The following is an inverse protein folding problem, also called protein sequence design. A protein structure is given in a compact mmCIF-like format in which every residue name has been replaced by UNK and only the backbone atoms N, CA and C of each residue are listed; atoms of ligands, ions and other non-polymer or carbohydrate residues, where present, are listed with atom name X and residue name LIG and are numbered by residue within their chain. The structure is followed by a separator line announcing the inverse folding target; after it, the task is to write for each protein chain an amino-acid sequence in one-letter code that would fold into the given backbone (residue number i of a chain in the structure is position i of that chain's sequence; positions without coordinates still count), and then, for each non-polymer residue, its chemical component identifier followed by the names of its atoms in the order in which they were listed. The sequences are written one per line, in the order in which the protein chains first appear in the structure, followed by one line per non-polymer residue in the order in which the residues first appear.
data_IF_509512504379
#
_entry.id   IF_509512504379
#
_cell.length_a   1.000
_cell.length_b   1.000
_cell.length_c   1.000
_cell.angle_alpha   90.00
_cell.angle_beta   90.00
_cell.angle_gamma   90.00
#
_symmetry.space_group_name_H-M   'P 1'
#
loop_
_entity.id
_entity.type
_entity.pdbx_description
1 polymer ?
#
# COMPACT_ATOMS: atom_id res chain seq x y z
N UNK A 1 4.37 -45.06 -12.39
CA UNK A 1 4.20 -43.18 -13.09
C UNK A 1 3.11 -42.66 -12.14
N UNK A 2 2.70 -42.69 -10.88
CA UNK A 2 2.78 -42.15 -10.04
C UNK A 2 3.51 -41.91 -8.59
N UNK A 3 5.05 -42.05 -8.82
CA UNK A 3 5.68 -42.12 -7.76
C UNK A 3 6.73 -40.51 -7.85
N UNK A 4 6.47 -39.68 -9.04
CA UNK A 4 7.15 -38.41 -9.05
C UNK A 4 5.64 -37.19 -8.70
N UNK A 5 4.68 -37.63 -8.35
CA UNK A 5 3.59 -36.47 -8.72
C UNK A 5 3.61 -36.27 -6.38
N UNK A 6 3.92 -36.99 -5.64
CA UNK A 6 4.50 -36.96 -4.07
C UNK A 6 5.05 -35.94 -4.44
N UNK A 7 6.16 -35.85 -4.87
CA UNK A 7 7.78 -35.52 -4.49
C UNK A 7 7.41 -33.99 -5.68
N UNK A 8 6.54 -34.11 -6.04
CA UNK A 8 6.62 -32.43 -7.01
C UNK A 8 5.50 -31.85 -6.26
N UNK A 9 4.35 -32.41 -5.71
CA UNK A 9 3.16 -31.61 -4.39
C UNK A 9 4.27 -31.02 -3.58
N UNK A 10 4.98 -32.06 -2.87
CA UNK A 10 6.27 -31.73 -1.74
C UNK A 10 6.97 -30.53 -1.69
N UNK A 11 7.82 -30.25 -3.13
CA UNK A 11 8.25 -29.04 -3.67
C UNK A 11 7.19 -27.80 -3.98
N UNK A 12 6.29 -27.97 -3.94
CA UNK A 12 4.98 -26.96 -4.51
C UNK A 12 5.08 -26.63 -2.94
N UNK A 13 4.69 -27.20 -1.89
CA UNK A 13 4.39 -26.78 -0.45
C UNK A 13 5.62 -25.62 0.22
N UNK A 14 6.50 -26.92 -0.21
CA UNK A 14 7.93 -25.95 0.09
C UNK A 14 8.37 -24.47 -0.03
N UNK A 15 7.86 -24.68 -1.86
CA UNK A 15 7.69 -23.17 -2.37
C UNK A 15 7.19 -22.27 -1.68
N UNK A 16 5.83 -22.73 -1.36
CA UNK A 16 4.99 -21.81 -0.92
C UNK A 16 5.41 -21.28 0.30
N UNK A 17 5.73 -22.17 1.45
CA UNK A 17 5.84 -21.48 2.55
C UNK A 17 7.22 -21.15 2.80
N UNK A 18 8.14 -20.71 1.63
CA UNK A 18 9.01 -20.17 1.70
C UNK A 18 9.07 -19.15 1.28
N UNK A 19 8.32 -18.97 0.14
CA UNK A 19 7.60 -17.54 -0.57
C UNK A 19 6.58 -16.80 0.10
N UNK A 20 5.74 -17.33 1.18
CA UNK A 20 5.20 -16.81 1.92
C UNK A 20 6.43 -16.23 3.38
N UNK A 21 6.77 -17.26 3.79
CA UNK A 21 8.26 -16.50 4.72
C UNK A 21 8.58 -15.27 4.51
N UNK A 22 9.46 -15.66 3.50
CA UNK A 22 9.98 -14.50 2.34
C UNK A 22 9.18 -12.91 2.63
N UNK A 23 7.91 -13.71 1.67
CA UNK A 23 6.44 -12.11 2.22
C UNK A 23 6.64 -11.33 3.22
N UNK A 24 6.74 -12.15 4.15
CA UNK A 24 6.50 -11.41 5.65
C UNK A 24 7.68 -10.67 6.12
N UNK A 25 8.98 -11.65 6.02
CA UNK A 25 9.92 -11.00 6.41
C UNK A 25 10.05 -9.69 5.05
N UNK A 26 9.67 -9.38 4.08
CA UNK A 26 9.78 -8.27 3.39
C UNK A 26 9.37 -7.29 4.02
N UNK A 27 7.49 -7.57 4.15
CA UNK A 27 6.92 -6.83 4.87
C UNK A 27 7.52 -6.06 5.91
N UNK A 28 8.12 -7.14 6.87
CA UNK A 28 8.05 -6.36 8.47
C UNK A 28 9.27 -5.80 7.93
N UNK A 29 10.43 -5.91 7.00
CA UNK A 29 11.26 -4.91 7.01
C UNK A 29 10.82 -3.25 6.14
N UNK A 30 10.14 -3.59 5.61
CA UNK A 30 9.40 -2.60 4.27
C UNK A 30 8.77 -1.54 5.84
N UNK A 31 8.31 -2.33 7.23
CA UNK A 31 7.35 -1.34 8.25
C UNK A 31 8.58 -1.19 9.04
N UNK A 32 10.13 -1.55 9.12
CA UNK A 32 10.80 -0.99 10.15
C UNK A 32 11.62 0.08 9.47
N UNK A 33 12.10 -0.18 8.32
CA UNK A 33 12.83 0.86 7.55
C UNK A 33 12.20 1.68 6.92
N UNK A 34 11.33 1.43 6.22
CA UNK A 34 9.89 2.78 5.28
C UNK A 34 9.27 3.15 6.18
N UNK A 35 8.60 2.35 7.02
CA UNK A 35 7.36 3.68 8.51
C UNK A 35 8.41 3.83 9.61
N UNK A 36 9.67 3.11 10.11
CA UNK A 36 10.03 3.90 11.15
C UNK A 36 11.26 4.70 11.05
N UNK A 37 12.44 4.11 10.79
CA UNK A 37 13.73 4.38 10.75
C UNK A 37 13.89 5.92 9.64
N UNK A 38 13.01 5.71 8.24
CA UNK A 38 12.62 7.14 7.74
C UNK A 38 11.83 8.34 8.67
N UNK A 39 11.54 7.87 9.44
CA UNK A 39 11.10 8.88 10.35
C UNK A 39 12.25 9.57 11.35
N UNK A 40 12.65 8.63 12.07
CA UNK A 40 14.26 9.06 12.57
C UNK A 40 15.00 9.67 12.07
N UNK A 41 15.28 9.55 10.47
CA UNK A 41 16.18 10.20 9.81
C UNK A 41 15.96 11.21 9.05
N UNK A 42 14.69 11.54 9.04
CA UNK A 42 14.18 12.67 8.59
C UNK A 42 13.85 14.25 9.67
N UNK A 43 13.91 13.66 10.90
CA UNK A 43 13.74 14.27 12.13
C UNK A 43 12.43 15.26 12.22
N UNK A 44 12.44 16.34 13.07
CA UNK A 44 11.46 16.90 12.92
C UNK A 44 11.15 17.96 11.88
N UNK A 45 12.18 17.50 10.31
CA UNK A 45 11.91 18.20 9.25
C UNK A 45 10.96 17.55 8.41
N UNK A 46 9.20 17.69 8.60
CA UNK A 46 8.49 17.08 7.33
C UNK A 46 8.44 16.96 5.68
N UNK A 47 9.42 18.75 5.96
CA UNK A 47 9.63 18.45 3.95
C UNK A 47 10.61 17.85 3.60
N UNK A 48 11.74 17.31 4.40
CA UNK A 48 12.77 16.29 4.42
C UNK A 48 11.80 15.03 4.26
N UNK A 49 11.09 14.53 5.04
CA UNK A 49 10.46 13.29 5.17
C UNK A 49 9.57 13.14 3.84
N UNK A 50 8.91 14.02 3.27
CA UNK A 50 7.98 14.10 1.95
C UNK A 50 8.59 13.81 0.83
N UNK A 51 9.90 14.20 0.80
CA UNK A 51 11.16 13.96 -0.14
C UNK A 51 11.56 12.64 0.06
N UNK A 52 12.02 12.34 1.03
CA UNK A 52 12.40 10.74 1.26
C UNK A 52 11.54 10.08 0.83
N UNK A 53 10.08 9.90 1.01
CA UNK A 53 8.75 8.81 1.27
C UNK A 53 9.04 9.44 -0.59
N UNK A 54 9.05 10.39 -1.15
CA UNK A 54 8.78 10.71 -2.74
C UNK A 54 9.39 9.83 -3.60
N UNK A 55 10.58 10.05 -2.61
CA UNK A 55 12.30 9.54 -3.43
C UNK A 55 12.43 7.63 -3.15
N UNK A 56 11.71 7.14 -2.59
CA UNK A 56 11.87 5.88 -2.21
C UNK A 56 10.77 5.34 -3.03
N UNK A 57 9.74 5.75 -3.20
CA UNK A 57 8.25 5.59 -4.33
C UNK A 57 8.71 5.51 -5.79
N UNK A 58 9.39 6.42 -5.84
CA UNK A 58 9.79 6.86 -7.29
C UNK A 58 11.01 5.51 -7.49
N UNK A 59 12.27 4.99 -6.92
CA UNK A 59 13.06 4.25 -6.78
C UNK A 59 12.28 3.17 -6.79
N UNK A 60 11.15 2.59 -6.59
CA UNK A 60 10.48 1.18 -5.93
C UNK A 60 9.66 1.55 -7.62
N UNK A 61 8.78 2.39 -8.18
CA UNK A 61 8.36 2.45 -9.60
C UNK A 61 9.44 2.10 -10.59
N UNK A 62 10.53 2.94 -11.09
CA UNK A 62 11.33 2.61 -11.93
C UNK A 62 11.87 0.77 -11.54
N UNK A 63 12.40 0.58 -10.54
CA UNK A 63 12.58 -1.16 -9.99
C UNK A 63 11.36 -1.89 -10.84
N UNK A 64 10.32 -1.56 -10.28
CA UNK A 64 8.77 -2.76 -11.23
C UNK A 64 8.66 -2.59 -12.46
N UNK A 65 9.34 -1.05 -12.94
CA UNK A 65 9.09 -1.17 -14.64
C UNK A 65 10.64 -1.59 -15.29
N UNK A 66 11.52 -1.56 -14.80
CA UNK A 66 12.75 -2.27 -15.36
C UNK A 66 12.89 -3.62 -14.86
N UNK A 67 12.34 -4.27 -14.05
CA UNK A 67 12.61 -5.49 -13.81
C UNK A 67 12.24 -6.73 -14.14
N UNK A 68 11.04 -6.72 -14.88
CA UNK A 68 10.39 -7.31 -15.87
C UNK A 68 11.55 -7.41 -17.24
N UNK A 69 11.48 -6.36 -17.48
CA UNK A 69 12.15 -6.42 -18.72
C UNK A 69 13.76 -6.90 -18.62
N UNK A 70 15.09 -6.73 -17.40
CA UNK A 70 15.47 -7.22 -17.42
C UNK A 70 15.67 -8.68 -17.22
N UNK A 71 14.29 -9.36 -16.34
CA UNK A 71 14.73 -10.94 -16.29
C UNK A 71 13.74 -11.14 -17.47
N UNK A 72 12.85 -10.99 -18.77
CA UNK A 72 12.72 -10.82 -20.08
C UNK A 72 13.93 -11.06 -20.94
N UNK A 73 14.61 -10.52 -20.83
CA UNK A 73 16.22 -10.04 -21.52
C UNK A 73 17.60 -11.23 -21.48
N UNK A 74 17.31 -11.91 -20.08
CA UNK A 74 17.89 -12.68 -19.61
C UNK A 74 17.50 -14.04 -20.38
N UNK A 75 16.06 -14.03 -19.49
CA UNK A 75 15.04 -15.39 -20.24
C UNK A 75 15.16 -15.86 -21.64
N UNK A 76 15.29 -14.75 -22.42
CA UNK A 76 15.37 -14.66 -24.11
C UNK A 76 16.67 -14.80 -24.83
N UNK A 77 17.92 -14.66 -24.07
CA UNK A 77 19.38 -14.71 -24.82
C UNK A 77 20.19 -15.38 -24.25
N UNK A 78 19.77 -16.26 -22.40
CA UNK A 78 20.28 -16.87 -21.92
C UNK A 78 19.64 -18.90 -22.25
N UNK A 79 19.40 -19.14 -20.72
CA UNK A 79 18.68 -20.16 -20.98
C UNK A 79 17.91 -20.13 -19.71
N UNK A 80 16.87 -21.15 -19.13
CA UNK A 80 15.92 -20.68 -17.98
C UNK A 80 16.48 -21.23 -16.68
N UNK A 81 17.71 -22.00 -17.06
CA UNK A 81 18.24 -22.59 -15.66
C UNK A 81 19.81 -21.40 -15.33
N UNK A 82 20.31 -20.59 -16.72
CA UNK A 82 21.09 -19.64 -16.17
C UNK A 82 20.55 -18.15 -15.70
N UNK A 83 19.14 -18.15 -15.85
CA UNK A 83 18.68 -17.09 -15.58
C UNK A 83 18.32 -17.31 -14.18
N UNK A 84 18.00 -18.13 -13.52
CA UNK A 84 17.56 -18.35 -11.78
C UNK A 84 18.86 -18.80 -11.23
N UNK A 85 20.00 -19.03 -12.36
CA UNK A 85 21.65 -19.00 -11.24
C UNK A 85 21.72 -17.62 -11.33
N UNK A 86 21.54 -16.66 -12.42
CA UNK A 86 21.26 -15.01 -12.25
C UNK A 86 20.63 -14.80 -11.01
N UNK A 87 19.68 -14.96 -10.86
CA UNK A 87 18.74 -14.13 -10.17
C UNK A 87 19.11 -14.53 -8.76
N UNK A 88 19.04 -15.76 -8.43
CA UNK A 88 19.80 -16.24 -7.34
C UNK A 88 21.06 -15.79 -6.92
N UNK A 89 21.87 -15.75 -7.82
CA UNK A 89 23.43 -14.99 -6.81
C UNK A 89 23.56 -13.55 -7.16
N UNK A 90 21.99 -12.67 -7.43
CA UNK A 90 21.99 -11.37 -7.72
C UNK A 90 21.13 -11.09 -6.05
N UNK A 91 20.38 -12.16 -5.54
CA UNK A 91 19.47 -11.80 -4.61
C UNK A 91 20.76 -12.28 -3.26
N UNK A 92 21.38 -13.21 -3.14
CA UNK A 92 22.24 -13.33 -2.49
C UNK A 92 23.66 -12.16 -1.48
N UNK A 93 23.85 -11.54 -3.53
CA UNK A 93 24.46 -10.38 -3.37
C UNK A 93 23.61 -9.46 -2.68
N UNK A 94 22.98 -8.97 -3.16
CA UNK A 94 21.89 -8.16 -2.88
C UNK A 94 21.52 -8.18 -0.97
N UNK A 95 21.43 -9.55 -0.38
CA UNK A 95 21.24 -9.48 0.73
C UNK A 95 22.56 -9.07 1.44
N UNK A 96 24.00 -9.19 1.00
CA UNK A 96 24.55 -8.58 1.71
C UNK A 96 25.28 -6.94 1.63
N UNK A 97 24.75 -6.68 0.32
CA UNK A 97 24.88 -5.39 0.27
C UNK A 97 23.70 -4.67 1.06
N UNK A 98 22.70 -5.25 1.15
CA UNK A 98 21.57 -4.54 1.80
C UNK A 98 22.09 -4.49 3.42
N UNK A 99 22.46 -5.78 4.24
CA UNK A 99 22.99 -5.70 5.64
C UNK A 99 23.60 -4.71 5.96
N UNK A 100 24.72 -4.07 5.08
CA UNK A 100 25.95 -3.89 4.87
C UNK A 100 25.85 -1.54 5.38
N UNK A 101 24.19 -1.69 4.34
CA UNK A 101 23.80 -0.37 4.43
C UNK A 101 23.41 -0.07 6.10
N UNK A 102 22.29 -1.16 6.13
CA UNK A 102 21.78 -1.23 7.33
C UNK A 102 22.41 -0.88 8.47
N UNK A 103 23.48 -1.72 8.79
CA UNK A 103 24.67 -1.74 9.59
C UNK A 103 25.07 -0.31 9.83
N UNK A 104 25.42 0.35 8.46
CA UNK A 104 26.32 1.45 8.45
C UNK A 104 25.01 2.90 8.79
N UNK A 105 24.24 2.29 8.16
CA UNK A 105 22.82 3.50 8.72
C UNK A 105 22.56 3.21 9.75
N UNK A 106 22.33 2.38 10.69
CA UNK A 106 22.20 2.25 12.01
C UNK A 106 22.79 2.54 12.98
N UNK A 107 24.59 2.50 12.48
CA UNK A 107 25.81 3.05 13.36
C UNK A 107 25.75 4.88 13.19
N UNK A 108 25.32 5.16 11.88
CA UNK A 108 25.56 6.57 12.00
C UNK A 108 24.69 7.58 12.47
N UNK A 109 23.53 6.86 12.58
CA UNK A 109 22.04 7.72 13.29
C UNK A 109 21.85 6.85 15.03
N UNK A 110 22.76 6.99 15.83
CA UNK A 110 22.64 6.57 17.30
C UNK A 110 20.99 6.52 18.13
N UNK A 111 20.42 7.57 17.17
CA UNK A 111 18.62 7.67 17.99
C UNK A 111 17.79 6.37 17.25
N UNK A 112 18.46 5.59 16.31
CA UNK A 112 17.23 4.64 16.24
C UNK A 112 17.86 3.95 17.06
N UNK A 113 19.13 3.70 18.10
CA UNK A 113 19.41 3.19 19.48
C UNK A 113 18.29 2.99 20.39
N UNK A 114 18.05 4.22 20.01
CA UNK A 114 17.29 4.95 21.33
C UNK A 114 15.94 5.22 21.22
N UNK A 115 14.68 3.65 21.46
CA UNK A 115 13.59 3.30 21.24
C UNK A 115 13.20 4.12 22.62
N UNK A 116 12.35 4.86 22.69
CA UNK A 116 11.56 5.55 24.10
C UNK A 116 12.23 5.89 24.91
N UNK A 117 13.22 6.48 24.96
CA UNK A 117 14.05 6.62 26.71
C UNK A 117 13.73 7.97 26.74
N UNK A 118 13.34 8.87 26.08
CA UNK A 118 13.58 9.86 26.63
C UNK A 118 12.42 11.29 26.84
N UNK A 119 11.34 9.88 26.77
CA UNK A 119 9.96 10.92 27.73
C UNK A 119 9.23 10.47 28.68
N UNK A 120 9.95 9.21 29.40
CA UNK A 120 9.72 8.53 30.64
C UNK A 120 10.70 8.64 31.64
N UNK A 121 10.67 10.15 32.18
CA UNK A 121 11.12 10.25 33.47
C UNK A 121 9.83 9.38 34.94
N UNK A 122 10.48 7.84 34.29
CA UNK A 122 9.48 6.85 35.37
C UNK A 122 10.75 6.08 35.55
N UNK A 123 10.69 6.07 36.79
CA UNK A 123 11.94 4.99 37.49
C UNK A 123 11.86 3.50 36.71
N UNK A 124 12.90 3.36 36.22
CA UNK A 124 12.86 2.13 34.99
C UNK A 124 12.99 0.42 35.88
N UNK A 125 11.39 0.20 36.20
CA UNK A 125 11.28 -1.15 37.30
C UNK A 125 11.25 -2.05 36.23
N UNK A 126 12.50 -2.84 36.01
CA UNK A 126 12.73 -3.93 35.56
C UNK A 126 11.83 -5.22 35.83
N UNK A 127 10.92 -5.23 36.92
CA UNK A 127 9.46 -5.52 37.46
C UNK A 127 8.69 -6.06 36.68
N UNK A 128 8.11 -5.03 36.05
CA UNK A 128 6.83 -3.95 35.56
C UNK A 128 7.06 -4.63 34.34
N UNK A 129 8.21 -4.62 33.20
CA UNK A 129 8.59 -4.67 31.71
C UNK A 129 8.72 -6.68 32.02
N UNK A 130 8.81 -7.50 32.45
CA UNK A 130 9.07 -8.66 33.19
C UNK A 130 7.24 -9.18 33.17
N UNK A 131 6.59 -8.44 33.70
CA UNK A 131 4.96 -9.04 34.27
C UNK A 131 4.54 -9.03 32.95
N UNK A 132 4.78 -7.83 32.03
CA UNK A 132 4.01 -7.86 30.65
C UNK A 132 4.40 -8.46 29.63
N UNK A 133 5.48 -9.47 29.57
CA UNK A 133 5.65 -10.34 28.83
C UNK A 133 5.19 -11.93 29.42
N UNK A 134 5.23 -12.16 30.16
CA UNK A 134 4.83 -13.49 30.90
C UNK A 134 3.78 -14.27 31.01
N UNK A 135 2.61 -13.51 30.76
CA UNK A 135 1.29 -13.98 30.39
C UNK A 135 0.16 -13.02 29.80
N UNK A 136 0.49 -12.65 28.46
CA UNK A 136 -0.05 -11.98 27.56
C UNK A 136 -0.44 -13.12 26.23
N UNK A 137 -1.63 -14.07 26.37
CA UNK A 137 -2.01 -14.68 24.93
C UNK A 137 -2.22 -13.87 23.97
N UNK A 138 -1.16 -14.59 22.68
CA UNK A 138 -0.47 -13.77 21.81
C UNK A 138 -2.44 -13.31 21.12
N UNK A 139 -3.39 -13.99 20.62
CA UNK A 139 -4.59 -13.75 20.04
C UNK A 139 -5.04 -12.61 20.79
N UNK A 140 -5.11 -12.48 22.10
CA UNK A 140 -5.34 -10.97 23.02
C UNK A 140 -4.86 -9.84 22.59
N UNK A 141 -3.32 -10.14 22.36
CA UNK A 141 -2.71 -9.16 21.85
C UNK A 141 -3.14 -8.41 20.50
N UNK A 142 -3.20 -9.56 19.84
CA UNK A 142 -3.70 -9.15 18.04
C UNK A 142 -5.18 -8.42 18.58
N UNK A 143 -6.22 -8.99 19.09
CA UNK A 143 -7.27 -8.14 18.73
C UNK A 143 -7.37 -6.50 19.83
N UNK A 144 -6.47 -6.47 20.86
CA UNK A 144 -6.28 -5.51 21.20
C UNK A 144 -5.69 -4.43 20.23
N UNK A 145 -4.43 -4.97 19.37
CA UNK A 145 -3.95 -4.38 18.27
C UNK A 145 -4.70 -3.51 17.39
N UNK A 146 -5.57 -3.88 16.85
CA UNK A 146 -6.99 -4.14 16.13
C UNK A 146 -7.51 -2.76 16.56
N UNK A 147 -8.19 -2.87 18.03
CA UNK A 147 -9.04 -2.03 19.13
C UNK A 147 -8.31 -0.73 18.43
N UNK A 148 -7.03 -1.01 18.85
CA UNK A 148 -5.95 0.32 18.92
C UNK A 148 -5.86 1.48 18.11
N UNK A 149 -5.87 0.26 16.63
CA UNK A 149 -5.93 1.20 15.63
C UNK A 149 -7.29 1.84 15.18
N UNK A 150 -8.39 1.34 15.47
CA UNK A 150 -9.59 1.42 15.03
C UNK A 150 -10.26 2.96 16.22
N UNK A 151 -9.77 2.89 17.12
CA UNK A 151 -9.82 4.27 18.29
C UNK A 151 -8.45 5.30 17.69
N UNK A 152 -7.71 4.78 16.78
CA UNK A 152 -6.84 6.35 16.23
C UNK A 152 -6.97 7.06 15.70
N UNK A 153 -6.92 8.30 15.79
CA UNK A 153 -7.32 9.43 15.47
C UNK A 153 -7.35 9.02 13.92
N UNK A 154 -6.07 8.79 13.19
CA UNK A 154 -5.59 8.55 12.21
C UNK A 154 -6.28 6.97 10.90
N UNK A 155 -7.10 6.73 11.67
CA UNK A 155 -8.19 5.35 11.51
C UNK A 155 -8.60 5.74 9.86
N UNK A 156 -9.64 6.90 9.74
CA UNK A 156 -10.20 6.91 9.02
C UNK A 156 -9.35 7.13 7.40
N UNK A 157 -8.11 7.95 7.98
CA UNK A 157 -7.02 8.11 6.77
C UNK A 157 -6.46 6.41 6.79
N UNK A 158 -6.56 5.62 7.31
CA UNK A 158 -5.82 4.36 7.16
C UNK A 158 -7.10 3.82 6.61
N UNK A 159 -8.35 3.50 6.56
CA UNK A 159 -9.47 3.26 6.13
C UNK A 159 -9.21 3.42 4.63
N UNK A 160 -9.44 5.11 4.05
CA UNK A 160 -9.29 5.39 2.86
C UNK A 160 -8.28 4.36 2.16
N UNK A 161 -7.06 4.31 2.77
CA UNK A 161 -6.31 3.95 1.85
C UNK A 161 -6.68 1.93 2.05
N UNK A 162 -7.07 1.30 2.63
CA UNK A 162 -7.38 0.20 2.37
C UNK A 162 -8.36 0.29 1.53
N UNK A 163 -9.63 1.17 1.51
CA UNK A 163 -10.26 0.60 -0.03
C UNK A 163 -9.29 0.93 -1.27
N UNK A 164 -8.40 1.87 -1.23
CA UNK A 164 -7.04 2.01 -2.58
C UNK A 164 -6.81 0.42 -2.91
N UNK A 165 -7.32 -0.82 -2.11
CA UNK A 165 -6.50 -2.06 -2.27
C UNK A 165 -7.48 -3.05 -2.58
N UNK A 166 -8.56 -2.64 -2.08
CA UNK A 166 -9.91 -3.34 -2.77
C UNK A 166 -10.45 -2.49 -4.31
N UNK A 167 -9.65 -2.81 -5.10
CA UNK A 167 -10.13 -2.42 -6.78
C UNK A 167 -9.47 -3.39 -7.41
N UNK A 168 -9.89 -3.91 -8.69
CA UNK A 168 -9.30 -4.55 -9.79
C UNK A 168 -8.96 -3.26 -10.55
N UNK A 169 -9.33 -2.06 -10.54
CA UNK A 169 -8.63 -1.49 -11.40
C UNK A 169 -7.45 -0.52 -10.95
N UNK A 170 -6.33 -1.67 -10.99
CA UNK A 170 -5.05 -1.63 -10.74
C UNK A 170 -4.73 -2.11 -12.12
N UNK A 171 -3.66 -1.69 -12.53
CA UNK A 171 -3.23 -2.59 -13.33
C UNK A 171 -2.32 -3.39 -13.05
N UNK A 172 -2.74 -4.88 -13.29
CA UNK A 172 -2.67 -6.13 -12.58
C UNK A 172 -2.67 -7.41 -13.93
N UNK A 173 -2.16 -8.48 -13.02
CA UNK A 173 -2.92 -9.48 -13.83
C UNK A 173 -4.12 -10.05 -14.24
N UNK A 174 -5.13 -8.82 -13.51
CA UNK A 174 -6.88 -9.43 -13.52
C UNK A 174 -6.89 -8.57 -14.43
N UNK A 175 -6.54 -7.15 -14.72
CA UNK A 175 -6.85 -6.42 -15.65
C UNK A 175 -6.24 -6.86 -17.15
N UNK A 176 -4.72 -7.04 -17.05
CA UNK A 176 -4.11 -7.52 -17.99
C UNK A 176 -4.73 -8.57 -18.86
N UNK A 177 -5.36 -9.58 -17.92
CA UNK A 177 -6.16 -10.51 -18.32
C UNK A 177 -7.64 -10.57 -19.24
N UNK A 178 -7.67 -9.22 -18.29
CA UNK A 178 -9.50 -8.84 -18.99
C UNK A 178 -9.07 -8.30 -20.74
N UNK A 179 -7.78 -7.50 -20.36
CA UNK A 179 -7.69 -6.95 -21.93
C UNK A 179 -7.11 -8.29 -23.07
N UNK A 180 -6.59 -8.85 -22.85
CA UNK A 180 -6.24 -9.83 -23.53
C UNK A 180 -7.32 -10.77 -23.48
N UNK A 181 -8.31 -10.84 -23.13
CA UNK A 181 -9.26 -11.61 -23.35
C UNK A 181 -10.51 -10.75 -24.27
N UNK A 182 -10.09 -9.55 -24.46
CA UNK A 182 -10.64 -8.92 -25.20
C UNK A 182 -9.99 -8.64 -26.62
N UNK A 183 -8.92 -9.41 -26.62
CA UNK A 183 -8.08 -9.51 -27.89
C UNK A 183 -7.50 -8.34 -28.03
N UNK A 184 -6.59 -7.72 -27.03
CA UNK A 184 -5.77 -6.58 -26.93
C UNK A 184 -3.90 -7.00 -27.06
N UNK A 185 -3.75 -6.79 -27.79
CA UNK A 185 -2.54 -7.39 -28.05
C UNK A 185 -0.92 -7.40 -27.31
N UNK A 186 -0.40 -7.95 -26.44
CA UNK A 186 0.02 -7.88 -25.49
C UNK A 186 1.65 -6.79 -25.44
N UNK A 187 1.89 -5.91 -26.71
CA UNK A 187 2.62 -5.05 -27.54
C UNK A 187 2.15 -3.79 -26.49
N UNK A 188 0.42 -3.75 -26.48
CA UNK A 188 0.05 -2.03 -26.59
C UNK A 188 -0.01 -2.57 -25.04
N UNK A 189 -0.29 -3.29 -24.46
CA UNK A 189 -0.64 -3.38 -23.35
C UNK A 189 1.08 -3.29 -22.60
N UNK A 190 1.81 -3.67 -23.18
CA UNK A 190 2.98 -3.15 -22.83
C UNK A 190 3.87 -1.96 -22.66
N UNK A 191 2.93 -0.84 -23.61
CA UNK A 191 3.07 0.33 -24.00
C UNK A 191 2.18 1.18 -23.00
N UNK A 192 1.58 0.83 -22.52
CA UNK A 192 0.77 1.22 -22.25
C UNK A 192 0.60 0.96 -20.24
N UNK A 193 1.52 0.04 -19.62
CA UNK A 193 2.15 -0.02 -18.84
C UNK A 193 3.12 0.98 -18.48
N UNK A 194 3.90 1.35 -19.78
CA UNK A 194 4.83 2.05 -19.40
C UNK A 194 4.73 3.67 -19.42
N UNK A 195 3.45 4.48 -19.97
CA UNK A 195 2.91 4.99 -19.43
C UNK A 195 2.52 5.00 -18.09
N UNK A 196 1.57 3.83 -17.71
CA UNK A 196 1.34 3.75 -16.04
C UNK A 196 2.35 3.88 -15.27
N UNK A 197 3.45 3.42 -15.78
CA UNK A 197 4.55 3.73 -14.88
C UNK A 197 5.08 5.51 -14.97
N UNK A 198 5.29 5.93 -16.17
CA UNK A 198 5.50 7.68 -16.25
C UNK A 198 4.55 8.17 -15.67
N UNK A 199 2.94 7.99 -15.59
CA UNK A 199 1.98 8.93 -14.78
C UNK A 199 2.33 8.72 -13.19
N UNK A 200 2.39 7.02 -12.83
CA UNK A 200 3.25 7.17 -11.60
C UNK A 200 3.82 7.54 -10.92
N UNK A 201 4.91 7.91 -11.92
CA UNK A 201 6.73 8.95 -11.20
C UNK A 201 6.58 10.12 -11.43
N UNK A 202 5.36 10.96 -11.75
CA UNK A 202 5.04 12.27 -12.35
C UNK A 202 3.73 12.38 -10.55
N UNK A 203 3.54 11.44 -10.56
CA UNK A 203 2.54 11.70 -9.51
C UNK A 203 3.18 11.56 -7.88
N UNK A 204 4.24 10.32 -7.98
CA UNK A 204 5.26 10.38 -6.29
C UNK A 204 5.86 11.61 -6.59
N UNK A 205 6.93 11.91 -7.59
CA UNK A 205 8.03 13.13 -8.01
C UNK A 205 7.12 14.36 -7.44
N UNK A 206 5.70 14.74 -8.10
CA UNK A 206 4.90 16.08 -7.91
C UNK A 206 4.37 16.07 -6.17
N UNK A 207 4.80 14.97 -5.46
CA UNK A 207 4.00 14.97 -4.19
C UNK A 207 4.61 16.30 -3.18
N UNK A 208 5.52 15.94 -3.04
CA UNK A 208 6.49 16.75 -2.03
C UNK A 208 6.26 18.73 -2.56
N UNK A 209 6.19 18.81 -3.87
CA UNK A 209 5.87 20.11 -4.16
C UNK A 209 4.63 20.71 -3.78
N UNK A 210 3.51 20.00 -4.17
CA UNK A 210 2.20 19.88 -3.64
C UNK A 210 1.85 20.06 -2.48
N UNK A 211 2.54 19.21 -1.46
CA UNK A 211 2.57 19.50 0.09
C UNK A 211 3.23 21.07 0.42
N UNK A 212 4.10 21.48 -0.40
CA UNK A 212 4.49 22.61 0.26
C UNK A 212 3.79 23.61 -0.45
N UNK A 213 3.20 23.65 -1.44
CA UNK A 213 1.96 25.05 -1.72
C UNK A 213 0.48 24.29 -0.73
N UNK A 214 -0.12 23.07 -0.64
CA UNK A 214 -1.53 23.16 -0.61
C UNK A 214 -1.49 22.75 1.11
N UNK A 215 -0.30 22.07 1.46
CA UNK A 215 -0.23 21.23 3.18
C UNK A 215 -0.77 20.08 2.71
N UNK A 216 -0.14 19.40 3.52
CA UNK A 216 -0.43 17.15 3.44
C UNK A 216 -2.34 17.10 3.17
N UNK A 217 -3.01 17.55 4.12
CA UNK A 217 -4.37 17.31 4.18
C UNK A 217 -5.06 17.28 2.75
N UNK A 218 -4.91 18.65 1.86
CA UNK A 218 -5.15 19.13 1.02
C UNK A 218 -4.76 18.30 -0.55
N UNK A 219 -3.59 17.90 -0.39
CA UNK A 219 -2.32 17.21 -1.18
C UNK A 219 -2.97 16.00 -1.60
N UNK A 220 -3.56 15.40 -0.17
CA UNK A 220 -4.05 13.90 -0.10
C UNK A 220 -5.77 14.04 -1.17
N UNK A 221 -6.52 15.38 -0.63
CA UNK A 221 -7.98 15.20 -1.13
C UNK A 221 -7.54 15.12 -2.45
N UNK A 222 -6.80 16.02 -3.28
CA UNK A 222 -6.34 16.36 -4.54
C UNK A 222 -6.23 14.85 -5.07
N UNK A 223 -5.37 13.88 -4.80
CA UNK A 223 -4.56 12.74 -5.03
C UNK A 223 -6.36 12.01 -5.53
N UNK A 224 -7.17 11.66 -4.36
CA UNK A 224 -8.19 10.99 -4.30
C UNK A 224 -9.29 11.24 -5.57
N UNK A 225 -9.10 13.09 -5.22
CA UNK A 225 -9.79 13.56 -6.50
C UNK A 225 -9.82 13.40 -8.28
N UNK A 226 -8.56 13.50 -8.24
CA UNK A 226 -7.63 13.28 -9.81
C UNK A 226 -8.12 11.54 -9.98
N UNK A 227 -7.89 10.75 -8.62
CA UNK A 227 -8.14 9.43 -8.97
C UNK A 227 -9.34 8.96 -9.32
N UNK A 228 -10.77 9.85 -8.75
CA UNK A 228 -11.96 9.40 -9.18
C UNK A 228 -11.81 10.15 -10.19
N UNK A 229 -11.87 11.19 -10.88
CA UNK A 229 -11.84 11.74 -11.83
C UNK A 229 -11.64 10.83 -12.91
N UNK A 230 -10.49 10.14 -13.13
CA UNK A 230 -9.67 9.61 -14.00
C UNK A 230 -10.55 7.55 -13.92
N UNK A 231 -10.73 7.55 -13.20
CA UNK A 231 -11.33 6.18 -13.04
C UNK A 231 -13.07 5.93 -13.13
N UNK A 232 -13.27 7.52 -13.44
CA UNK A 232 -14.64 7.98 -13.93
C UNK A 232 -14.67 7.34 -15.46
N UNK A 233 -13.99 7.14 -15.83
CA UNK A 233 -13.54 6.90 -17.53
C UNK A 233 -13.40 5.45 -17.43
N UNK A 234 -12.72 4.79 -16.97
CA UNK A 234 -13.40 3.36 -16.45
C UNK A 234 -14.90 2.16 -16.01
N UNK A 235 -15.48 3.29 -15.15
CA UNK A 235 -16.91 3.26 -15.49
C UNK A 235 -17.25 3.40 -16.68
N UNK A 236 -17.34 4.49 -17.37
CA UNK A 236 -18.05 5.19 -18.35
C UNK A 236 -17.77 4.07 -19.41
N UNK A 237 -16.53 3.17 -19.49
CA UNK A 237 -16.09 1.93 -20.73
C UNK A 237 -17.01 1.12 -20.49
N UNK A 238 -17.37 0.48 -19.51
CA UNK A 238 -18.36 -0.67 -19.15
C UNK A 238 -19.74 -0.87 -20.19
N UNK A 239 -20.21 0.54 -20.66
CA UNK A 239 -21.55 0.77 -21.55
C UNK A 239 -21.13 1.48 -22.74
N UNK A 240 -19.64 1.11 -23.11
CA UNK A 240 -19.45 1.41 -24.46
C UNK A 240 -19.05 0.45 -25.56
N UNK A 241 -19.33 0.97 -26.76
CA UNK A 241 -19.52 -0.57 -27.73
C UNK A 241 -18.04 -1.25 -27.75
N UNK A 242 -18.13 -2.58 -27.73
CA UNK A 242 -16.87 -3.17 -27.55
C UNK A 242 -16.62 -3.68 -25.99
N UNK A 243 -17.55 -3.49 -24.72
CA UNK A 243 -18.11 -3.81 -23.67
C UNK A 243 -18.26 -4.71 -23.97
N UNK A 244 -18.02 -6.69 -23.32
CA UNK A 244 -18.57 -7.65 -23.30
C UNK A 244 -19.65 -7.62 -22.20
N UNK A 245 -19.87 -6.90 -21.53
CA UNK A 245 -20.89 -6.57 -20.56
C UNK A 245 -22.24 -5.93 -20.88
N UNK A 246 -22.95 -7.71 -20.13
CA UNK A 246 -24.52 -7.92 -20.68
C UNK A 246 -25.15 -7.62 -21.99
N UNK A 247 -24.08 -7.93 -23.55
CA UNK A 247 -24.43 -7.83 -24.20
C UNK A 247 -25.18 -9.27 -24.85
N UNK A 248 -26.60 -9.21 -26.10
CA UNK A 248 -27.13 -10.36 -26.20
C UNK A 248 -25.79 -10.83 -26.99
N UNK A 249 -25.61 -12.98 -26.70
CA UNK A 249 -24.46 -13.26 -27.90
C UNK A 249 -24.45 -13.23 -29.37
N UNK A 250 -25.78 -12.83 -30.28
CA UNK A 250 -26.22 -12.58 -31.35
C UNK A 250 -25.49 -11.14 -31.84
N UNK A 251 -24.85 -10.43 -30.86
CA UNK A 251 -24.17 -9.14 -31.01
C UNK A 251 -23.06 -8.72 -31.19
N UNK A 252 -22.22 -9.84 -30.17
CA UNK A 252 -20.49 -10.30 -29.78
C UNK A 252 -19.79 -9.98 -31.04
N UNK A 253 -20.10 -9.67 -32.34
CA UNK A 253 -19.37 -9.77 -33.41
C UNK A 253 -18.63 -8.24 -33.67
N UNK A 254 -18.98 -7.15 -33.38
CA UNK A 254 -18.76 -5.88 -33.54
C UNK A 254 -16.79 -5.49 -33.02
N UNK A 255 -16.27 -6.34 -33.21
CA UNK A 255 -14.47 -5.85 -32.73
C UNK A 255 -14.45 -4.18 -32.44
N UNK A 256 -14.85 -3.77 -31.42
CA UNK A 256 -14.50 -2.51 -31.06
C UNK A 256 -13.53 -2.07 -29.88
N UNK A 257 -12.32 -2.14 -29.94
CA UNK A 257 -11.02 -0.87 -28.59
C UNK A 257 -11.73 0.20 -27.97
N UNK A 258 -12.96 0.29 -28.65
CA UNK A 258 -13.47 2.09 -27.43
C UNK A 258 -13.04 1.53 -25.81
N UNK A 259 -14.07 0.96 -25.74
CA UNK A 259 -14.13 0.08 -24.02
C UNK A 259 -12.80 0.10 -23.35
N UNK A 260 -12.06 -1.22 -24.16
CA UNK A 260 -10.55 -1.16 -23.42
C UNK A 260 -10.17 -0.23 -23.81
N UNK A 261 -10.48 0.70 -24.79
CA UNK A 261 -9.32 2.06 -24.62
C UNK A 261 -9.25 2.78 -23.15
N UNK A 262 -10.75 3.14 -23.27
CA UNK A 262 -11.22 3.90 -22.08
C UNK A 262 -11.14 3.12 -20.73
N UNK A 263 -11.03 1.84 -20.69
CA UNK A 263 -10.76 1.54 -19.18
C UNK A 263 -9.01 1.47 -19.13
N UNK A 264 -8.26 1.54 -19.74
CA UNK A 264 -6.65 1.03 -19.85
C UNK A 264 -6.51 2.63 -19.79
N UNK A 265 -7.10 3.47 -20.66
CA UNK A 265 -6.47 5.33 -20.15
C UNK A 265 -7.14 5.93 -18.54
N UNK A 266 -7.94 5.41 -18.47
CA UNK A 266 -8.84 5.73 -17.06
C UNK A 266 -7.60 5.24 -16.00
N UNK A 267 -6.97 3.83 -15.69
CA UNK A 267 -6.54 3.08 -15.33
C UNK A 267 -4.77 3.64 -14.69
N UNK A 268 -4.38 3.91 -16.58
CA UNK A 268 -3.16 4.43 -16.25
C UNK A 268 -3.06 5.97 -15.87
N UNK A 269 -3.82 7.42 -16.28
CA UNK A 269 -3.94 8.69 -15.55
C UNK A 269 -4.59 8.30 -14.03
N UNK A 270 -4.72 7.56 -13.47
CA UNK A 270 -5.46 7.13 -12.50
C UNK A 270 -4.28 7.23 -11.56
N UNK A 271 -2.99 6.74 -11.96
CA UNK A 271 -1.56 6.32 -11.00
C UNK A 271 -1.44 7.74 -10.74
N UNK A 272 -1.43 8.75 -11.71
CA UNK A 272 -0.89 10.07 -10.57
C UNK A 272 -1.96 10.27 -9.48
N UNK A 273 -3.12 10.53 -9.37
CA UNK A 273 -3.56 10.36 -7.93
C UNK A 273 -3.61 9.53 -7.00
N UNK A 274 -3.68 7.92 -7.41
CA UNK A 274 -3.05 7.04 -6.37
C UNK A 274 -1.99 7.55 -5.92
N UNK A 275 -1.12 7.93 -6.35
CA UNK A 275 0.71 7.59 -5.34
C UNK A 275 0.58 8.88 -5.05
N UNK A 276 0.18 9.88 -5.16
CA UNK A 276 -0.21 11.25 -4.31
C UNK A 276 -0.87 11.06 -3.10
N UNK A 277 -2.48 10.54 -3.20
CA UNK A 277 -3.23 9.55 -2.11
C UNK A 277 -2.44 8.90 -1.48
N UNK A 278 -1.72 7.80 -1.47
CA UNK A 278 -1.26 6.97 -1.23
C UNK A 278 0.41 7.54 0.00
N UNK A 279 1.29 8.46 -0.88
CA UNK A 279 2.61 9.20 -0.19
C UNK A 279 1.43 10.04 1.02
N UNK A 280 0.52 10.34 0.65
CA UNK A 280 -0.20 11.68 1.63
C UNK A 280 -1.01 10.47 2.95
N UNK A 281 -1.26 9.89 2.86
CA UNK A 281 -1.52 8.38 4.10
C UNK A 281 -0.52 7.92 4.70
N UNK A 282 0.47 7.44 3.95
CA UNK A 282 1.90 6.87 4.57
C UNK A 282 2.56 7.79 5.62
N UNK A 283 2.56 9.25 4.66
CA UNK A 283 3.12 10.47 5.78
C UNK A 283 2.26 10.81 6.84
N UNK A 284 1.10 11.11 6.39
CA UNK A 284 0.21 11.17 7.89
C UNK A 284 0.28 10.17 9.15
N UNK A 285 0.53 8.88 8.58
CA UNK A 285 0.51 7.55 9.56
C UNK A 285 2.25 7.61 9.95
N UNK A 286 3.24 8.80 9.70
CA UNK A 286 4.49 8.29 10.27
C UNK A 286 4.38 8.86 10.67
N UNK A 287 3.66 10.59 10.47
CA UNK A 287 3.88 11.88 11.52
C UNK A 287 2.96 12.21 12.35
N UNK A 288 1.68 11.45 12.39
CA UNK A 288 0.40 11.37 13.30
C UNK A 288 1.04 10.22 14.58
N UNK A 289 1.70 9.33 14.08
CA UNK A 289 1.50 8.08 15.25
C UNK A 289 3.10 8.20 16.10
N UNK A 290 2.84 8.28 17.56
CA UNK A 290 3.91 7.95 18.08
C UNK A 290 4.60 7.37 18.06
N UNK A 291 6.21 7.30 18.27
CA UNK A 291 7.28 6.03 17.73
C UNK A 291 6.92 4.54 18.34
N UNK A 292 7.07 4.38 19.55
CA UNK A 292 6.68 3.28 20.41
C UNK A 292 5.13 2.44 20.00
N UNK A 293 4.34 3.20 18.89
CA UNK A 293 3.01 2.62 18.46
C UNK A 293 2.94 2.24 16.89
N UNK A 294 3.86 2.96 16.07
CA UNK A 294 4.26 3.04 15.12
C UNK A 294 3.94 1.93 14.52
N UNK A 295 5.00 0.91 14.98
CA UNK A 295 5.63 -0.49 14.14
C UNK A 295 4.22 -1.17 14.40
N UNK A 296 3.09 -1.25 15.34
CA UNK A 296 2.06 -1.58 15.87
C UNK A 296 0.62 -1.34 15.09
N UNK A 297 0.75 0.14 14.88
CA UNK A 297 -0.34 0.68 13.89
C UNK A 297 0.54 0.80 12.23
N UNK A 298 1.34 0.58 12.01
CA UNK A 298 1.80 0.28 10.71
C UNK A 298 1.42 -0.80 10.27
N UNK A 299 1.74 -1.91 11.29
CA UNK A 299 1.42 -3.73 11.02
C UNK A 299 -0.02 -3.47 11.03
N UNK A 300 -1.09 -3.15 11.33
CA UNK A 300 -2.41 -3.63 11.72
C UNK A 300 -2.51 -2.77 10.02
N UNK A 301 -2.70 -1.49 9.96
CA UNK A 301 -2.59 -1.27 8.68
C UNK A 301 -1.95 -1.77 7.24
N UNK A 302 -1.02 -2.21 7.66
CA UNK A 302 -0.44 -3.55 6.32
C UNK A 302 -1.51 -4.49 5.97
N UNK A 303 -1.79 -5.55 7.30
CA UNK A 303 -2.76 -6.49 7.37
C UNK A 303 -4.56 -6.20 7.07
N UNK A 304 -4.72 -4.66 6.91
CA UNK A 304 -5.75 -4.12 6.68
C UNK A 304 -5.59 -4.03 5.41
N UNK A 305 -4.83 -3.34 4.25
CA UNK A 305 -4.56 -3.18 3.22
C UNK A 305 -4.47 -4.90 2.54
N UNK A 306 -4.06 -5.41 2.96
CA UNK A 306 -4.14 -6.95 2.37
C UNK A 306 -5.20 -8.04 2.45
N UNK A 307 -5.60 -7.66 3.36
CA UNK A 307 -7.12 -8.40 3.77
C UNK A 307 -7.96 -7.51 2.68
N UNK A 308 -7.91 -6.67 2.25
CA UNK A 308 -8.63 -5.62 1.22
C UNK A 308 -8.32 -6.12 0.02
N UNK A 309 -6.99 -6.16 -0.64
CA UNK A 309 -6.42 -6.87 -1.46
C UNK A 309 -6.61 -8.71 -1.58
N UNK A 310 -6.58 -9.22 -0.88
CA UNK A 310 -7.54 -10.90 -0.37
C UNK A 310 -8.94 -10.76 -1.17
N UNK A 311 -9.62 -9.66 -0.54
CA UNK A 311 -11.32 -9.68 -1.10
C UNK A 311 -11.55 -9.39 -2.21
N UNK A 312 -10.51 -8.34 -3.19
CA UNK A 312 -10.77 -8.43 -4.61
C UNK A 312 -10.13 -9.47 -5.01
N UNK A 313 -9.66 -10.41 -5.01
CA UNK A 313 -8.83 -12.31 -5.21
C UNK A 313 -10.57 -12.54 -5.25
N UNK A 314 -11.24 -12.56 -4.33
CA UNK A 314 -12.23 -13.65 -3.99
C UNK A 314 -13.17 -13.06 -5.00
N UNK A 315 -13.78 -11.98 -5.08
CA UNK A 315 -14.83 -11.36 -5.63
C UNK A 315 -13.91 -11.59 -7.32
N UNK A 316 -13.21 -12.07 -7.62
CA UNK A 316 -12.42 -12.08 -9.13
C UNK A 316 -12.64 -13.74 -9.19
N UNK A 317 -12.55 -14.40 -8.51
CA UNK A 317 -12.86 -15.59 -8.33
C UNK A 317 -14.45 -16.00 -8.19
N UNK A 318 -15.26 -15.09 -7.30
CA UNK A 318 -16.81 -15.37 -7.98
C UNK A 318 -17.31 -14.84 -9.08
N UNK A 319 -16.84 -14.44 -9.56
CA UNK A 319 -17.10 -13.37 -11.43
C UNK A 319 -15.67 -13.28 -12.35
N UNK A 320 -15.17 -14.73 -12.54
CA UNK A 320 -14.47 -14.99 -13.46
C UNK A 320 -15.03 -14.54 -15.22
N UNK A 321 -15.35 -14.59 -15.28
CA UNK A 321 -16.40 -13.77 -16.64
C UNK A 321 -16.12 -12.72 -17.27
N UNK A 322 -15.77 -12.66 -18.60
CA UNK A 322 -15.56 -11.19 -19.07
C UNK A 322 -16.66 -10.58 -19.26
N UNK A 323 -17.87 -11.11 -19.33
CA UNK A 323 -18.88 -10.53 -19.17
C UNK A 323 -19.54 -10.04 -17.93
N UNK A 324 -18.82 -10.48 -17.33
CA UNK A 324 -19.38 -10.22 -15.87
C UNK A 324 -17.94 -9.12 -14.92
N UNK A 325 -17.28 -9.04 -15.60
CA UNK A 325 -16.31 -7.67 -15.63
C UNK A 325 -16.90 -7.00 -15.04
N UNK A 326 -17.65 -6.19 -15.65
CA UNK A 326 -18.45 -4.86 -15.16
C UNK A 326 -18.98 -4.39 -13.95
N UNK A 327 -19.56 -5.44 -13.27
CA UNK A 327 -19.57 -5.58 -11.88
C UNK A 327 -17.66 -5.21 -11.04
N UNK A 328 -17.41 -6.12 -11.28
CA UNK A 328 -16.15 -5.74 -10.34
C UNK A 328 -15.64 -4.30 -10.65
N UNK A 329 -15.51 -3.24 -11.84
CA UNK A 329 -15.03 -2.27 -11.90
C UNK A 329 -16.20 -1.51 -10.88
N UNK A 330 -17.51 -1.64 -11.11
CA UNK A 330 -18.33 -0.61 -10.11
C UNK A 330 -18.15 -0.68 -9.18
N UNK A 331 -18.07 -2.21 -8.18
CA UNK A 331 -17.58 -2.42 -7.33
C UNK A 331 -16.04 -1.44 -6.79
N UNK A 332 -15.05 -1.73 -7.72
CA UNK A 332 -13.96 -1.31 -7.21
C UNK A 332 -14.07 0.46 -7.39
N UNK A 333 -14.75 0.76 -8.43
CA UNK A 333 -14.88 2.41 -8.21
C UNK A 333 -15.77 2.76 -6.84
N UNK A 334 -16.67 2.10 -6.68
CA UNK A 334 -17.60 2.51 -5.04
C UNK A 334 -16.23 2.23 -3.99
N UNK A 335 -15.31 1.62 -3.96
CA UNK A 335 -14.73 1.16 -2.92
C UNK A 335 -13.61 2.33 -2.97
N UNK A 336 -13.33 2.99 -3.93
CA UNK A 336 -12.50 4.10 -4.39
C UNK A 336 -13.22 5.57 -3.96
N UNK A 337 -14.35 5.68 -4.25
CA UNK A 337 -15.53 6.76 -3.86
C UNK A 337 -15.29 6.66 -2.25
N UNK A 338 -15.65 5.45 -1.89
CA UNK A 338 -15.42 5.49 -0.19
C UNK A 338 -14.40 5.37 0.41
N UNK A 339 -13.38 5.45 0.06
CA UNK A 339 -11.93 6.11 0.30
C UNK A 339 -11.84 7.14 0.51
N UNK A 340 -12.45 7.93 -0.94
CA UNK A 340 -12.11 9.45 -0.91
C UNK A 340 -13.33 10.10 0.24
N UNK A 341 -14.29 9.52 0.25
CA UNK A 341 -15.40 9.93 1.42
C UNK A 341 -14.66 10.02 3.24
N UNK A 342 -13.76 8.76 3.16
CA UNK A 342 -13.43 8.27 4.48
C UNK A 342 -12.03 9.47 4.72
N UNK A 343 -11.01 9.42 3.63
CA UNK A 343 -10.42 10.45 3.44
C UNK A 343 -10.88 12.15 3.97
N UNK A 344 -11.84 12.28 2.97
CA UNK A 344 -12.76 13.89 3.35
C UNK A 344 -13.24 13.58 4.72
N UNK A 345 -13.73 12.71 5.16
CA UNK A 345 -13.95 12.61 6.66
C UNK A 345 -13.01 12.59 7.90
N UNK A 346 -11.60 12.05 7.54
CA UNK A 346 -10.63 12.94 8.26
C UNK A 346 -10.01 14.05 8.21
N UNK A 347 -9.96 14.40 6.87
CA UNK A 347 -9.65 16.18 6.97
C UNK A 347 -10.55 17.27 7.73
N UNK A 348 -11.94 16.71 7.90
CA UNK A 348 -12.97 17.49 8.29
C UNK A 348 -12.64 17.34 9.32
N UNK A 349 -12.88 16.46 10.15
CA UNK A 349 -12.30 16.33 11.76
C UNK A 349 -11.40 16.45 11.98
N UNK A 350 -10.16 16.70 11.50
CA UNK A 350 -8.96 17.20 11.41
C UNK A 350 -9.47 19.25 11.78
N UNK A 351 -9.94 19.49 10.76
CA UNK A 351 -10.07 20.75 11.08
C UNK A 351 -11.36 21.78 12.38
N UNK A 352 -12.21 20.56 12.36
CA UNK A 352 -13.15 20.77 13.79
C UNK A 352 -12.32 21.48 14.72
N UNK A 353 -12.25 22.47 15.73
CA UNK A 353 -11.53 22.44 16.95
C UNK A 353 -12.34 21.90 17.77
N UNK A 354 -11.65 21.01 18.94
CA UNK A 354 -11.98 20.67 19.90
C UNK A 354 -13.23 20.94 20.25
N UNK A 355 -14.62 19.94 20.55
CA UNK A 355 -15.61 20.71 21.57
C UNK A 355 -14.93 20.69 22.87
N UNK A 356 -15.92 21.94 23.65
CA UNK A 356 -15.43 22.60 24.90
C UNK A 356 -15.22 21.41 26.38
N UNK A 357 -16.06 19.81 25.58
CA UNK A 357 -16.07 18.91 26.94
C UNK A 357 -15.02 18.29 26.77
N UNK A 358 -13.56 18.20 26.18
CA UNK A 358 -13.01 17.68 26.47
C UNK A 358 -11.58 18.26 26.94
N UNK A 359 -12.00 19.22 27.54
CA UNK A 359 -10.78 20.35 28.39
C UNK A 359 -11.57 19.95 29.98
N UNK A 360 -10.59 19.17 30.42
CA UNK A 360 -10.63 18.54 31.60
C UNK A 360 -10.40 19.56 32.64
N UNK A 361 -11.46 19.98 33.25
CA UNK A 361 -11.58 20.78 33.83
C UNK A 361 -10.45 21.42 34.96
N UNK A 362 -9.82 22.81 34.82
CA UNK A 362 -8.99 22.48 35.40
C UNK A 362 -8.95 23.07 37.06
N UNK A 363 -10.20 22.75 37.07
CA UNK A 363 -11.02 23.14 38.75
C UNK A 363 -11.28 22.00 39.41
N UNK A 364 -10.41 20.63 38.76
CA UNK A 364 -10.25 19.42 39.49
C UNK A 364 -8.54 18.77 39.87
N UNK A 365 -7.58 19.97 39.55
CA UNK A 365 -6.69 19.39 40.30
C UNK A 365 -6.45 20.83 40.95
N UNK A 366 -6.99 22.05 41.71
CA UNK A 366 -6.84 22.84 42.21
C UNK A 366 -7.32 22.29 43.86
N UNK A 367 -8.11 21.10 43.82
CA UNK A 367 -9.01 20.40 45.49
C UNK A 367 -8.17 19.61 45.93
N UNK A 368 -7.26 18.87 45.27
CA UNK A 368 -6.54 17.81 45.45
C UNK A 368 -5.13 18.13 46.12
N UNK A 369 -4.99 19.41 46.17
CA UNK A 369 -3.85 20.43 46.81
C UNK A 369 -4.31 20.60 48.04
N UNK A 370 -5.48 20.51 48.38
CA UNK A 370 -6.13 21.26 49.78
C UNK A 370 -6.58 20.93 50.69
N UNK A 371 -6.42 19.48 50.27
CA UNK A 371 -6.73 18.51 51.76
C UNK A 371 -5.38 17.66 52.05
N UNK A 372 -4.63 17.78 53.14
CA UNK A 372 -3.96 17.59 54.23
C UNK A 372 -3.68 15.96 54.43
#
# INVERSE_FOLDING_TARGET
MERNGFGLILCYILFIIFASAANLASIASSIIVGKDWIVVIAGPNTNKLSKLNSTLRSINLVVLAVAPMFTGFIMNFLSLTAAAAIQAGWNIFSCFVEWTIYKNLFNSHPALARKGAENCVEPFNESYAKRRSKSQNSVGKFFRDWVSYFRHPVRYAGIALACLYMTVLGFDSITTGYATSQGVPEWILGILAGVGAVTGLLGSTSFPKWKIWLGLDKTGLLGFFSQVVCLSLCVFSVWLPGSPFNIPDSVKQERSYYSVGFLMGGIFLSRFGLWIADLTINQILQEEVKELERGKINGVQQSFNQLMDMMKFILVILLPYSDTFGYLIIISFAFICLGMMFYSLYVFRRQSPPSVDDEENPMTVAASSSNI
#
